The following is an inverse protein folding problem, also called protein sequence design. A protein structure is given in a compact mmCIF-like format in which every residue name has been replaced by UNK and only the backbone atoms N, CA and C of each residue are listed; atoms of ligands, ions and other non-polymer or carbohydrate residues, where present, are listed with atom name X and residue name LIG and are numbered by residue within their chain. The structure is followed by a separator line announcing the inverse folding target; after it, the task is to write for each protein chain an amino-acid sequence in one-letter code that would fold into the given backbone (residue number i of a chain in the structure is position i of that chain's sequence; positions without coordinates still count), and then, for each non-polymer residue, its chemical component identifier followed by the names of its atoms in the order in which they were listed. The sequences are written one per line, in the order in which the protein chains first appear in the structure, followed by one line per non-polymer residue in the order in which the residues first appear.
data_IF_640916527721
#
_entry.id   IF_640916527721
#
_cell.length_a   1.000
_cell.length_b   1.000
_cell.length_c   1.000
_cell.angle_alpha   90.00
_cell.angle_beta   90.00
_cell.angle_gamma   90.00
#
_symmetry.space_group_name_H-M   'P 1'
#
loop_
_entity.id
_entity.type
_entity.pdbx_description
1 polymer ?
#
# COMPACT_ATOMS: atom_id res chain seq x y z
N UNK A 1 35.32 3.02 -6.53
CA UNK A 1 34.54 2.42 -6.63
C UNK A 1 33.40 2.75 -5.68
N UNK A 2 32.60 4.26 -5.57
CA UNK A 2 31.37 4.37 -4.73
C UNK A 2 30.52 3.27 -4.42
N UNK A 3 30.07 2.47 -3.71
CA UNK A 3 29.29 2.18 -3.08
C UNK A 3 27.94 2.74 -2.38
N UNK A 4 27.12 3.20 -3.20
CA UNK A 4 25.93 3.73 -3.44
C UNK A 4 25.72 3.30 -2.00
N UNK A 5 24.96 4.27 -0.87
CA UNK A 5 24.37 3.75 0.20
C UNK A 5 23.02 3.83 -0.06
N UNK A 6 22.16 2.15 -0.10
CA UNK A 6 21.06 2.25 -0.45
C UNK A 6 20.22 3.35 0.73
N UNK A 7 19.64 4.11 0.16
CA UNK A 7 18.75 5.10 1.01
C UNK A 7 17.48 4.37 1.23
N UNK A 8 17.17 3.99 2.98
CA UNK A 8 16.38 2.99 3.75
C UNK A 8 15.35 4.47 4.01
N UNK A 9 14.05 4.15 3.86
CA UNK A 9 12.94 4.66 4.46
C UNK A 9 13.44 5.21 6.07
N UNK A 10 13.59 4.10 6.64
CA UNK A 10 14.07 4.70 8.33
C UNK A 10 15.16 5.68 8.16
N UNK A 11 16.56 5.50 7.35
CA UNK A 11 17.17 6.60 7.67
C UNK A 11 16.91 7.95 7.10
N UNK A 12 15.37 8.21 6.22
CA UNK A 12 15.41 9.55 6.25
C UNK A 12 14.07 10.00 7.28
N UNK A 13 13.40 8.83 8.01
CA UNK A 13 12.76 9.12 9.04
C UNK A 13 13.26 9.64 10.19
N UNK A 14 15.26 9.17 10.22
CA UNK A 14 15.69 9.66 11.28
C UNK A 14 16.04 11.28 11.06
N UNK A 15 16.58 11.33 9.49
CA UNK A 15 16.67 12.37 9.41
C UNK A 15 16.26 13.81 9.74
N UNK A 16 14.11 13.20 9.74
CA UNK A 16 13.39 14.28 9.79
C UNK A 16 13.34 14.40 11.49
N UNK A 17 13.59 13.03 12.31
CA UNK A 17 13.37 13.44 13.66
C UNK A 17 14.58 14.20 14.24
N UNK A 18 15.96 13.87 13.95
CA UNK A 18 17.03 14.83 14.13
C UNK A 18 16.70 16.38 13.97
N UNK A 19 15.73 16.73 13.48
CA UNK A 19 15.40 18.24 12.77
C UNK A 19 14.88 18.82 14.29
N UNK A 20 15.37 19.96 14.43
CA UNK A 20 14.43 21.10 15.84
C UNK A 20 13.06 20.82 15.64
N UNK A 21 12.46 20.81 17.12
CA UNK A 21 11.07 20.53 16.85
C UNK A 21 10.48 21.79 16.15
N UNK A 22 10.98 23.08 16.24
CA UNK A 22 10.06 24.33 15.07
C UNK A 22 10.21 23.67 13.79
N UNK A 23 11.26 22.89 13.37
CA UNK A 23 11.03 22.58 12.03
C UNK A 23 10.00 21.11 12.02
N UNK A 24 9.99 20.59 12.57
CA UNK A 24 8.98 18.95 12.56
C UNK A 24 7.67 19.68 12.82
N UNK A 25 7.21 20.84 13.66
CA UNK A 25 6.24 21.31 13.77
C UNK A 25 5.56 22.26 12.64
N UNK A 26 6.26 22.89 11.69
CA UNK A 26 5.96 23.52 10.32
C UNK A 26 5.67 21.92 9.45
N UNK A 27 6.66 20.79 9.25
CA UNK A 27 6.75 20.26 8.53
C UNK A 27 5.09 19.01 8.89
N UNK A 28 4.66 18.93 10.13
CA UNK A 28 3.46 18.21 10.08
C UNK A 28 2.68 19.44 9.81
N UNK A 29 2.16 20.88 10.38
CA UNK A 29 1.54 21.68 9.56
C UNK A 29 1.38 21.25 8.29
N UNK A 30 2.28 22.11 7.20
CA UNK A 30 1.85 21.58 6.13
C UNK A 30 1.42 20.26 5.68
N UNK A 31 2.23 18.93 6.13
CA UNK A 31 1.69 17.83 5.53
C UNK A 31 0.21 17.72 6.06
N UNK A 32 -0.32 17.73 6.83
CA UNK A 32 -1.65 17.76 7.22
C UNK A 32 -2.35 18.59 6.69
N UNK A 33 -2.02 19.86 6.17
CA UNK A 33 -3.09 20.84 6.12
C UNK A 33 -3.12 20.29 3.95
N UNK A 34 -1.96 19.71 3.31
CA UNK A 34 -1.74 18.78 2.31
C UNK A 34 -2.55 17.40 2.30
N UNK A 35 -2.84 16.58 3.35
CA UNK A 35 -3.63 15.44 3.26
C UNK A 35 -5.00 16.02 3.70
N UNK A 36 -5.45 16.85 4.42
CA UNK A 36 -6.38 17.39 4.62
C UNK A 36 -7.41 18.21 3.40
N UNK A 37 -6.81 18.60 2.70
CA UNK A 37 -7.21 19.37 1.60
C UNK A 37 -7.56 18.30 0.70
N UNK A 38 -6.97 17.09 0.59
CA UNK A 38 -7.03 15.31 -0.33
C UNK A 38 -7.87 15.02 0.00
N UNK A 39 -8.40 14.18 -0.35
CA UNK A 39 -9.63 13.12 -0.18
C UNK A 39 -8.90 11.97 0.47
N UNK A 40 -7.75 12.19 1.24
CA UNK A 40 -6.62 11.80 1.98
C UNK A 40 -7.29 10.98 3.46
N UNK A 41 -8.09 12.05 3.99
CA UNK A 41 -8.40 11.90 5.20
C UNK A 41 -9.29 10.65 5.97
N UNK A 42 -9.70 10.37 5.10
CA UNK A 42 -10.83 9.33 5.46
C UNK A 42 -10.05 8.05 5.41
N UNK A 43 -9.04 8.08 4.53
CA UNK A 43 -8.42 6.77 4.43
C UNK A 43 -6.86 6.64 5.63
N UNK A 44 -6.61 7.88 5.74
CA UNK A 44 -5.99 7.86 7.56
C UNK A 44 -6.95 7.59 9.07
N UNK A 45 -8.07 7.72 8.36
CA UNK A 45 -8.85 7.18 9.44
C UNK A 45 -9.29 5.54 10.40
N UNK A 46 -8.70 5.19 9.00
CA UNK A 46 -8.98 3.86 8.45
C UNK A 46 -8.05 2.92 8.94
N UNK A 47 -6.71 3.48 7.68
CA UNK A 47 -5.29 3.01 8.26
C UNK A 47 -4.81 3.33 9.60
N UNK A 48 -4.83 2.25 10.28
CA UNK A 48 -4.01 3.05 11.77
C UNK A 48 -2.47 2.17 11.25
N UNK A 49 -1.69 2.40 12.45
CA UNK A 49 -0.31 1.65 12.13
C UNK A 49 -0.19 0.47 12.77
N UNK A 50 -0.97 -0.04 13.06
CA UNK A 50 -1.21 -1.73 13.29
C UNK A 50 -2.08 -2.60 12.07
N UNK A 51 -2.76 -1.75 11.40
CA UNK A 51 -3.35 -2.41 10.18
C UNK A 51 -2.74 -2.01 8.78
N UNK A 52 -2.29 -1.08 8.73
CA UNK A 52 -1.50 -0.27 7.21
C UNK A 52 -0.30 -1.27 6.37
N UNK A 53 -0.48 -1.22 5.31
CA UNK A 53 -0.12 -2.24 4.54
C UNK A 53 1.36 -1.81 4.34
N UNK A 54 1.61 -0.78 4.14
CA UNK A 54 3.10 0.17 4.25
C UNK A 54 3.93 -0.08 5.30
N UNK A 55 3.13 -0.42 6.66
CA UNK A 55 4.10 0.00 7.77
C UNK A 55 4.22 -2.12 8.15
N UNK A 56 3.64 -2.73 7.47
CA UNK A 56 3.60 -4.37 7.74
C UNK A 56 4.93 -4.68 7.47
N UNK A 57 5.62 -5.71 8.70
CA UNK A 57 6.51 -6.50 8.47
C UNK A 57 6.24 -7.94 8.28
N UNK A 58 6.10 -8.80 6.87
CA UNK A 58 6.31 -9.61 6.18
C UNK A 58 7.11 -10.80 7.21
N UNK A 59 6.46 -11.98 7.80
CA UNK A 59 7.73 -13.42 8.42
C UNK A 59 7.15 -14.39 7.31
N UNK A 60 8.38 -14.86 7.64
CA UNK A 60 8.97 -16.17 6.95
C UNK A 60 7.73 -17.55 7.76
N UNK A 61 7.96 -17.53 6.73
CA UNK A 61 7.25 -19.51 7.42
C UNK A 61 8.44 -20.40 7.42
N UNK A 62 7.88 -21.55 7.90
CA UNK A 62 9.59 -22.71 7.79
C UNK A 62 9.98 -23.27 6.23
N UNK A 63 8.68 -23.02 5.53
CA UNK A 63 9.41 -22.91 4.07
C UNK A 63 9.73 -22.17 3.50
N UNK A 64 9.74 -20.38 4.34
CA UNK A 64 9.97 -19.58 3.03
C UNK A 64 11.62 -19.78 3.84
N UNK A 65 11.86 -20.67 4.74
CA UNK A 65 13.19 -20.03 5.13
C UNK A 65 14.36 -20.83 4.70
N UNK A 66 13.98 -22.16 4.44
CA UNK A 66 14.35 -23.53 3.50
C UNK A 66 14.27 -23.02 2.14
N UNK A 67 13.61 -21.91 1.59
CA UNK A 67 13.57 -21.57 -0.07
C UNK A 67 15.01 -20.78 -0.08
N UNK A 68 14.99 -19.83 0.83
CA UNK A 68 16.40 -18.63 1.01
C UNK A 68 17.67 -20.05 0.62
N UNK A 69 17.74 -21.04 1.01
CA UNK A 69 18.70 -21.68 1.14
C UNK A 69 18.62 -22.19 0.10
N UNK A 70 17.51 -23.60 -0.51
CA UNK A 70 17.78 -24.40 -1.55
C UNK A 70 17.28 -23.74 -2.86
N UNK A 71 16.70 -22.46 -2.61
CA UNK A 71 16.26 -21.96 -4.09
C UNK A 71 15.65 -23.33 -5.17
N UNK A 72 14.56 -23.71 -4.11
CA UNK A 72 13.63 -24.80 -5.02
C UNK A 72 12.46 -24.57 -5.90
N UNK A 73 11.76 -23.08 -5.33
CA UNK A 73 10.72 -22.90 -6.16
C UNK A 73 10.98 -22.14 -7.47
N UNK A 74 10.25 -21.96 -8.12
CA UNK A 74 9.74 -21.38 -9.45
C UNK A 74 9.46 -19.63 -9.11
N UNK A 75 10.24 -18.62 -8.44
CA UNK A 75 9.09 -17.34 -8.11
C UNK A 75 9.85 -16.51 -8.67
N UNK A 76 9.02 -15.65 -8.91
CA UNK A 76 10.11 -14.19 -9.73
C UNK A 76 11.53 -13.75 -9.53
N UNK A 77 11.79 -13.16 -10.30
CA UNK A 77 13.42 -12.91 -9.96
C UNK A 77 12.83 -11.80 -8.96
N UNK A 78 12.27 -10.78 -8.80
CA UNK A 78 11.88 -9.73 -8.09
C UNK A 78 10.87 -10.62 -6.32
N UNK A 79 9.99 -11.46 -6.62
CA UNK A 79 9.51 -12.31 -5.33
C UNK A 79 10.98 -13.09 -4.99
N UNK A 80 11.69 -13.35 -5.16
CA UNK A 80 12.94 -13.87 -4.45
C UNK A 80 13.44 -13.01 -3.59
N UNK A 81 13.93 -11.38 -4.39
CA UNK A 81 14.44 -10.56 -3.62
C UNK A 81 13.43 -10.04 -2.93
N UNK A 82 12.16 -10.13 -2.81
CA UNK A 82 11.44 -9.67 -1.89
C UNK A 82 11.76 -11.04 -0.72
N UNK A 83 11.73 -11.93 -1.09
CA UNK A 83 11.56 -13.01 0.17
C UNK A 83 12.92 -12.55 0.66
N UNK A 84 14.10 -12.54 0.42
CA UNK A 84 15.26 -12.22 0.80
C UNK A 84 15.68 -10.74 1.28
N UNK A 85 14.36 -9.75 1.60
CA UNK A 85 14.06 -8.89 1.85
C UNK A 85 13.22 -8.92 3.74
N UNK A 86 12.43 -10.20 3.16
CA UNK A 86 11.28 -10.91 4.30
C UNK A 86 12.88 -11.19 5.64
N UNK A 87 14.08 -11.81 5.28
CA UNK A 87 14.28 -12.05 6.30
C UNK A 87 15.24 -11.22 7.13
N UNK A 88 15.41 -9.93 6.83
CA UNK A 88 16.00 -9.02 7.18
C UNK A 88 14.48 -8.25 8.32
N UNK A 89 13.91 -8.93 8.73
CA UNK A 89 12.87 -8.29 10.12
C UNK A 89 12.29 -6.75 9.27
N UNK A 90 12.31 -6.26 7.99
CA UNK A 90 11.94 -5.38 7.71
C UNK A 90 10.50 -4.83 7.16
N UNK A 91 9.79 -3.55 6.78
CA UNK A 91 8.83 -3.03 6.64
C UNK A 91 7.97 -3.42 5.22
N UNK A 92 7.21 -3.30 4.86
CA UNK A 92 6.92 -3.06 3.06
C UNK A 92 7.57 -1.70 2.36
N UNK A 93 6.76 -0.81 2.95
CA UNK A 93 7.70 0.30 2.87
C UNK A 93 8.94 -0.13 2.53
N UNK A 94 9.86 -0.33 3.30
CA UNK A 94 11.31 -0.26 3.47
C UNK A 94 11.69 -1.12 2.58
N UNK A 95 11.20 -2.11 1.93
CA UNK A 95 11.63 -3.25 1.05
C UNK A 95 11.24 -2.42 -0.13
N UNK A 96 9.88 -1.64 -0.62
CA UNK A 96 9.52 -1.09 -1.31
C UNK A 96 10.97 -0.02 -2.25
N UNK A 97 11.40 0.71 -0.92
CA UNK A 97 12.46 1.79 -1.20
C UNK A 97 13.92 1.46 -1.37
N UNK A 98 13.94 0.41 -0.10
CA UNK A 98 15.73 -0.19 -0.92
C UNK A 98 15.80 -0.93 -2.00
N UNK A 99 14.31 -1.56 -3.04
CA UNK A 99 14.65 -1.98 -4.77
C UNK A 99 14.08 -0.88 -4.93
N UNK A 100 14.30 0.47 -4.78
CA UNK A 100 13.37 1.13 -6.31
C UNK A 100 12.09 0.59 -6.63
N UNK A 101 11.31 -0.14 -5.21
CA UNK A 101 10.01 -0.68 -6.66
C UNK A 101 9.03 0.32 -5.91
N UNK A 102 7.84 0.40 -6.59
CA UNK A 102 6.54 0.84 -6.38
C UNK A 102 5.70 0.30 -5.39
N UNK A 103 4.93 1.07 -4.52
CA UNK A 103 3.63 0.04 -4.06
C UNK A 103 3.48 -0.81 -5.05
N UNK A 104 2.54 -0.59 -5.94
CA UNK A 104 1.67 -1.74 -6.82
C UNK A 104 3.14 -3.26 -6.54
N UNK A 105 4.02 -2.53 -7.20
CA UNK A 105 5.11 -3.83 -7.83
C UNK A 105 5.37 -4.60 -6.20
N UNK A 106 5.57 -3.73 -5.07
CA UNK A 106 5.98 -4.28 -3.44
C UNK A 106 4.50 -5.40 -3.35
N UNK A 107 3.80 -4.74 -3.81
CA UNK A 107 2.51 -5.58 -3.19
C UNK A 107 2.37 -6.76 -4.28
N UNK A 108 2.29 -7.16 -5.22
CA UNK A 108 2.57 -8.24 -6.06
C UNK A 108 3.51 -9.14 -5.73
N UNK A 109 4.64 -8.38 -5.75
CA UNK A 109 5.74 -9.84 -4.96
C UNK A 109 5.31 -10.26 -3.71
N UNK A 110 4.70 -9.38 -2.77
CA UNK A 110 4.30 -9.49 -1.12
C UNK A 110 3.56 -11.20 -1.65
N UNK A 111 2.42 -11.00 -2.46
CA UNK A 111 1.07 -11.64 -2.92
C UNK A 111 1.85 -13.40 -3.16
N UNK A 112 2.26 -13.24 -3.99
CA UNK A 112 3.09 -14.33 -4.85
C UNK A 112 3.87 -14.97 -3.65
N UNK A 113 4.63 -14.12 -2.69
CA UNK A 113 5.19 -14.84 -2.07
C UNK A 113 4.43 -15.67 -0.97
N UNK A 114 3.46 -14.63 -0.23
CA UNK A 114 1.65 -15.20 0.15
C UNK A 114 1.54 -16.32 -0.64
N UNK A 115 1.18 -16.92 -1.56
CA UNK A 115 0.68 -17.64 -2.48
C UNK A 115 1.51 -18.94 -2.76
N UNK A 116 2.79 -18.98 -2.49
CA UNK A 116 3.79 -19.59 -2.42
C UNK A 116 4.46 -20.49 -0.82
N UNK A 117 3.40 -19.93 -0.19
CA UNK A 117 3.12 -20.26 1.22
C UNK A 117 4.96 -20.09 1.82
N UNK A 118 5.91 -19.29 1.48
CA UNK A 118 6.82 -18.70 1.59
C UNK A 118 7.00 -17.76 2.88
N UNK A 119 5.79 -16.86 2.63
CA UNK A 119 5.53 -15.78 3.77
C UNK A 119 4.29 -15.72 4.34
N UNK A 120 3.99 -15.96 5.58
CA UNK A 120 3.07 -16.02 6.70
C UNK A 120 1.92 -14.67 5.69
N UNK A 121 1.11 -15.41 5.98
CA UNK A 121 -0.71 -14.89 5.80
C UNK A 121 -1.18 -13.79 6.69
N UNK A 122 -1.01 -12.33 6.73
CA UNK A 122 -1.41 -11.19 7.73
C UNK A 122 -2.62 -11.79 8.19
N UNK A 123 -2.59 -11.27 9.48
CA UNK A 123 -3.91 -11.45 10.50
C UNK A 123 -5.06 -10.82 10.18
N UNK A 124 -4.21 -9.21 9.92
CA UNK A 124 -5.33 -8.16 9.35
C UNK A 124 -5.87 -8.57 8.53
N UNK A 125 -7.18 -8.59 7.79
CA UNK A 125 -7.87 -8.38 6.65
C UNK A 125 -7.61 -7.15 5.77
N UNK A 126 -7.32 -6.10 6.51
CA UNK A 126 -6.76 -4.65 6.04
C UNK A 126 -5.56 -4.58 5.19
N UNK A 127 -4.94 -5.45 5.91
CA UNK A 127 -3.15 -5.67 5.19
C UNK A 127 -3.71 -6.38 4.34
N UNK A 128 -4.79 -7.25 4.10
CA UNK A 128 -4.17 -8.40 2.80
C UNK A 128 -5.04 -8.10 1.49
N UNK A 129 -6.25 -7.49 2.32
CA UNK A 129 -7.05 -6.72 1.22
C UNK A 129 -6.42 -5.61 0.63
N UNK A 130 -5.72 -4.59 1.34
CA UNK A 130 -5.52 -3.10 0.72
C UNK A 130 -3.93 -3.81 -0.18
N UNK A 131 -3.23 -4.99 0.41
CA UNK A 131 -2.43 -5.67 -1.12
C UNK A 131 -2.63 -6.12 -2.28
N UNK A 132 -3.74 -6.85 -1.85
CA UNK A 132 -4.55 -7.27 -3.37
C UNK A 132 -4.91 -6.27 -3.93
N UNK A 133 -5.92 -5.23 -3.69
CA UNK A 133 -6.00 -3.72 -4.23
C UNK A 133 -5.10 -3.28 -4.81
N UNK A 134 -3.76 -3.07 -4.02
CA UNK A 134 -2.87 -2.09 -4.45
C UNK A 134 -2.25 -2.97 -6.14
N UNK A 135 -1.96 -4.53 -5.83
CA UNK A 135 -1.72 -5.01 -7.01
C UNK A 135 -2.64 -5.51 -7.98
N UNK A 136 -3.77 -5.10 -7.84
CA UNK A 136 -4.60 -4.50 -9.05
C UNK A 136 -5.49 -6.10 -9.09
N UNK A 137 -4.99 -7.41 -8.22
CA UNK A 137 -5.89 -8.59 -8.22
C UNK A 137 -7.40 -8.37 -7.99
N UNK A 138 -7.52 -7.59 -7.11
CA UNK A 138 -9.21 -7.19 -7.11
C UNK A 138 -9.61 -6.03 -7.04
N UNK A 139 -10.93 -5.72 -7.44
CA UNK A 139 -11.94 -4.56 -7.74
C UNK A 139 -11.97 -4.05 -6.74
N UNK A 140 -12.70 -2.89 -6.77
CA UNK A 140 -13.04 -1.43 -5.34
C UNK A 140 -13.70 -2.32 -4.63
N UNK A 141 -14.94 -2.92 -5.18
CA UNK A 141 -16.32 -3.35 -4.78
C UNK A 141 -15.88 -5.03 -3.79
N UNK A 142 -14.71 -5.63 -4.48
CA UNK A 142 -14.12 -6.97 -3.39
C UNK A 142 -12.99 -6.39 -2.37
N UNK A 143 -12.58 -5.24 -2.46
CA UNK A 143 -11.84 -4.96 -1.43
C UNK A 143 -12.48 -4.38 -0.41
N UNK A 144 -13.75 -3.39 -0.60
CA UNK A 144 -14.16 -3.10 0.83
C UNK A 144 -15.29 -4.10 1.61
N UNK A 145 -15.36 -5.59 0.71
CA UNK A 145 -15.47 -7.08 1.49
C UNK A 145 -14.87 -7.37 2.07
N UNK A 146 -13.37 -7.29 1.38
CA UNK A 146 -12.03 -8.04 1.94
C UNK A 146 -11.80 -7.37 3.93
N UNK A 147 -12.14 -6.20 3.45
CA UNK A 147 -12.00 -5.20 4.59
C UNK A 147 -12.89 -4.99 5.77
N UNK A 148 -14.22 -5.88 5.45
CA UNK A 148 -15.37 -5.93 6.04
C UNK A 148 -16.27 -4.97 6.62
N UNK A 149 -16.00 -3.64 5.40
CA UNK A 149 -16.75 -2.75 5.51
C UNK A 149 -18.16 -2.45 4.44
N UNK A 150 -18.04 -3.58 3.77
CA UNK A 150 -19.73 -4.02 2.91
C UNK A 150 -19.78 -5.61 2.63
N UNK A 151 -21.06 -6.03 2.75
CA UNK A 151 -21.10 -7.69 2.92
C UNK A 151 -20.80 -7.69 1.28
N UNK A 152 -21.48 -8.97 0.81
CA UNK A 152 -21.19 -9.38 -0.42
C UNK A 152 -22.50 -9.48 -0.70
N UNK A 153 -23.89 -9.45 0.42
CA UNK A 153 -24.71 -8.77 -0.63
C UNK A 153 -25.23 -7.44 -0.96
N UNK A 154 -24.52 -6.81 0.06
CA UNK A 154 -24.29 -5.36 -0.49
C UNK A 154 -23.51 -5.08 -1.68
N UNK A 155 -22.11 -5.60 -2.10
CA UNK A 155 -21.94 -5.54 -3.53
C UNK A 155 -22.54 -6.26 -4.86
N UNK A 156 -23.30 -7.09 -4.44
CA UNK A 156 -24.53 -7.97 -5.55
C UNK A 156 -25.22 -6.77 -5.97
N UNK A 157 -25.76 -6.04 -4.98
CA UNK A 157 -26.84 -4.95 -5.12
C UNK A 157 -26.57 -3.77 -5.57
N UNK A 158 -24.70 -3.85 -5.40
CA UNK A 158 -24.62 -2.20 -5.58
C UNK A 158 -24.31 -2.44 -7.50
N UNK A 159 -23.72 -4.36 -7.93
CA UNK A 159 -23.66 -4.35 -9.04
C UNK A 159 -24.65 -4.45 -9.90
N UNK A 160 -25.97 -4.93 -9.83
CA UNK A 160 -27.22 -5.00 -10.06
C UNK A 160 -27.77 -3.95 -10.36
N UNK A 161 -27.74 -2.72 -9.29
CA UNK A 161 -27.81 -1.20 -9.78
C UNK A 161 -27.04 -0.66 -11.05
N UNK A 162 -26.00 -0.59 -11.04
CA UNK A 162 -25.03 -0.41 -11.63
C UNK A 162 -25.57 -1.16 -12.88
N UNK A 163 -25.76 -2.25 -13.23
CA UNK A 163 -26.14 -2.80 -14.59
C UNK A 163 -27.50 -1.97 -14.99
N UNK A 164 -28.74 -2.32 -14.39
CA UNK A 164 -29.95 -1.42 -14.84
C UNK A 164 -29.73 0.12 -15.07
N UNK A 165 -28.98 0.89 -14.64
CA UNK A 165 -28.36 2.29 -14.81
C UNK A 165 -27.87 2.08 -15.95
N UNK A 166 -26.86 1.24 -16.13
CA UNK A 166 -25.82 0.95 -18.16
C UNK A 166 -27.12 0.59 -18.92
N UNK A 167 -28.48 -0.27 -18.60
CA UNK A 167 -29.06 -0.36 -19.51
C UNK A 167 -29.95 0.17 -19.68
N UNK A 168 -30.63 1.22 -18.95
CA UNK A 168 -31.91 1.97 -18.75
C UNK A 168 -31.38 3.56 -19.16
N UNK A 169 -30.07 3.85 -18.92
CA UNK A 169 -29.61 5.16 -19.35
C UNK A 169 -28.70 5.90 -20.48
N UNK A 170 -27.82 4.61 -20.92
CA UNK A 170 -27.28 4.21 -21.66
C UNK A 170 -25.80 4.68 -20.96
N UNK A 171 -25.55 5.19 -19.17
CA UNK A 171 -24.91 5.79 -18.94
C UNK A 171 -23.77 4.31 -17.72
N UNK A 172 -22.66 4.72 -17.89
CA UNK A 172 -21.70 3.72 -17.01
C UNK A 172 -21.18 4.23 -15.39
N UNK A 173 -22.15 4.41 -14.18
CA UNK A 173 -21.42 5.13 -13.45
C UNK A 173 -21.00 4.39 -12.74
N UNK A 174 -19.60 5.33 -11.70
CA UNK A 174 -18.67 4.24 -11.39
C UNK A 174 -19.25 3.39 -10.36
N UNK A 175 -18.40 2.23 -9.98
CA UNK A 175 -19.09 1.51 -8.93
C UNK A 175 -19.04 1.94 -7.49
N UNK A 176 -18.14 2.83 -7.31
CA UNK A 176 -18.18 3.90 -5.89
C UNK A 176 -19.22 4.64 -5.83
N UNK A 177 -19.32 5.55 -6.57
CA UNK A 177 -20.71 6.38 -6.85
C UNK A 177 -22.00 5.65 -6.29
N UNK A 178 -22.02 4.18 -7.27
CA UNK A 178 -23.07 3.27 -6.69
C UNK A 178 -22.91 3.06 -5.45
N UNK A 179 -22.12 2.75 -4.45
CA UNK A 179 -21.88 2.36 -3.13
C UNK A 179 -21.88 3.65 -2.03
N UNK A 180 -21.75 4.71 -2.57
CA UNK A 180 -22.44 6.04 -1.80
C UNK A 180 -23.67 6.47 -2.32
N UNK A 181 -24.54 6.21 -3.37
CA UNK A 181 -25.74 6.38 -3.39
C UNK A 181 -26.66 5.54 -3.29
N UNK A 182 -26.29 4.15 -2.41
CA UNK A 182 -26.90 3.13 -1.68
C UNK A 182 -26.49 3.54 -0.30
N UNK A 183 -25.95 4.74 0.19
CA UNK A 183 -25.48 4.94 1.69
C UNK A 183 -24.71 3.72 1.85
N UNK A 184 -24.11 2.32 1.43
CA UNK A 184 -23.04 1.64 1.65
C UNK A 184 -21.92 1.73 2.33
N UNK A 185 -21.14 3.03 2.11
CA UNK A 185 -19.84 3.51 1.85
C UNK A 185 -20.43 5.08 1.77
N UNK A 186 -19.68 6.26 2.37
CA UNK A 186 -19.62 7.53 2.63
C UNK A 186 -18.76 7.93 1.25
N UNK A 187 -19.17 8.98 0.78
CA UNK A 187 -17.82 9.76 -0.55
C UNK A 187 -16.32 9.54 -0.04
N UNK A 188 -16.34 10.21 0.62
CA UNK A 188 -14.68 10.17 1.68
C UNK A 188 -14.12 8.77 1.47
N UNK A 189 -14.99 7.18 1.71
CA UNK A 189 -14.61 6.05 2.00
C UNK A 189 -13.62 5.67 0.63
N UNK A 190 -14.49 6.19 -0.49
CA UNK A 190 -13.92 5.89 -1.50
C UNK A 190 -12.96 6.64 -2.46
N UNK A 191 -12.77 7.75 -1.77
CA UNK A 191 -12.00 8.75 -2.65
C UNK A 191 -10.38 8.38 -1.80
N UNK A 192 -10.08 8.21 -0.66
CA UNK A 192 -9.07 8.16 -0.56
C UNK A 192 -8.01 7.22 -0.57
N UNK A 193 -9.10 5.98 -1.09
CA UNK A 193 -8.41 4.46 -1.54
C UNK A 193 -8.38 4.58 -2.45
N UNK A 194 -9.18 4.90 -3.91
CA UNK A 194 -9.07 5.14 -4.68
C UNK A 194 -8.12 6.29 -5.32
N UNK A 195 -7.42 7.59 -4.67
CA UNK A 195 -6.25 8.20 -4.25
C UNK A 195 -4.95 7.78 -4.24
N UNK A 196 -4.88 6.90 -2.90
CA UNK A 196 -3.73 5.70 -3.16
C UNK A 196 -3.48 4.55 -4.15
N UNK A 197 -4.39 4.06 -4.88
CA UNK A 197 -4.45 3.23 -6.03
C UNK A 197 -3.75 3.75 -6.91
N UNK A 198 -3.94 4.60 -7.19
CA UNK A 198 -3.34 5.75 -8.39
C UNK A 198 -2.22 6.03 -7.72
N UNK A 199 -1.93 6.36 -6.96
CA UNK A 199 0.06 6.61 -6.35
C UNK A 199 0.55 5.58 -6.06
N UNK A 200 -0.24 4.50 -5.60
CA UNK A 200 0.95 3.28 -5.72
C UNK A 200 1.61 2.46 -6.43
N UNK A 201 1.78 3.58 -8.07
CA UNK A 201 2.43 3.22 -9.34
C UNK A 201 3.27 3.98 -9.04
N UNK A 202 3.59 5.27 -8.54
CA UNK A 202 4.13 6.32 -8.30
C UNK A 202 5.58 5.60 -7.96
N UNK A 203 6.44 6.18 -8.65
CA UNK A 203 7.72 5.42 -7.65
C UNK A 203 8.72 6.72 -6.63
N UNK A 204 8.56 6.32 -6.19
CA UNK A 204 9.42 7.24 -4.96
C UNK A 204 11.28 7.71 -5.50
N UNK A 205 10.91 8.83 -5.79
CA UNK A 205 12.04 9.11 -6.09
C UNK A 205 12.46 10.48 -5.27
N UNK A 206 13.94 10.69 -4.61
CA UNK A 206 13.85 11.70 -3.62
C UNK A 206 15.39 12.58 -4.18
N UNK A 207 15.40 13.93 -4.32
CA UNK A 207 16.42 14.43 -4.57
C UNK A 207 16.95 15.20 -3.02
N UNK A 208 15.98 15.24 -1.90
CA UNK A 208 16.14 15.59 -0.58
C UNK A 208 17.55 15.31 0.24
N UNK A 209 18.09 14.81 -0.46
CA UNK A 209 19.10 13.98 0.19
C UNK A 209 20.75 13.93 -0.69
N UNK A 210 20.53 14.99 -1.12
CA UNK A 210 21.59 15.52 -2.43
C UNK A 210 21.73 17.13 -2.43
N UNK A 211 22.23 17.87 -1.39
CA UNK A 211 22.96 19.22 -1.34
C UNK A 211 24.55 18.89 -0.39
N UNK A 212 25.59 18.41 -0.72
CA UNK A 212 26.42 19.06 -0.55
C UNK A 212 26.45 20.45 0.01
N UNK A 213 26.72 21.01 1.24
CA UNK A 213 26.93 22.16 1.84
C UNK A 213 28.19 22.81 1.10
N UNK A 214 27.75 23.89 0.46
CA UNK A 214 28.93 24.46 0.00
C UNK A 214 30.08 24.86 1.34
N UNK A 215 31.48 23.67 1.24
CA UNK A 215 32.31 24.46 2.01
C UNK A 215 32.39 25.66 1.85
N UNK A 216 32.28 26.72 2.96
CA UNK A 216 32.95 28.36 2.93
C UNK A 216 34.26 28.18 2.38
#
# INVERSE_FOLDING_TARGET
MTTSQHKTFNTFIQEVFNLPVWIKQIIYMELKEQLESSSMKSCMDIAKKDNCLQLYIPKLTYTGKKELTHKTKTLSENASVFLECVSKDISIIEIAIKNGWNLCECSSYFLETIEADLVSKPSSPFVKGTALYMSGKIRLGEYFVKINRITIEQLDEALRKQKHIEEALGDRPGLAEILVNLNFLSKNDTEGILLLKEDCRKYYKSNLITQEIPKS
#
